data_IF_748522514472
#
_entry.id   IF_748522514472
#
_cell.length_a   1.000
_cell.length_b   1.000
_cell.length_c   1.000
_cell.angle_alpha   90.00
_cell.angle_beta   90.00
_cell.angle_gamma   90.00
#
_symmetry.space_group_name_H-M   'P 1'
#
loop_
_entity.id
_entity.type
_entity.pdbx_description
1 polymer ?
#
# COMPACT_ATOMS: atom_id res chain seq x y z
N UNK A 1 -1.41 4.35 -17.72
CA UNK A 1 -1.54 3.58 -16.06
C UNK A 1 -2.61 4.24 -15.72
N UNK A 2 -4.05 4.06 -15.14
CA UNK A 2 -4.91 4.45 -14.27
C UNK A 2 -4.71 3.95 -13.21
N UNK A 3 -4.90 4.72 -11.83
CA UNK A 3 -4.82 4.31 -10.48
C UNK A 3 -6.39 3.29 -10.31
N UNK A 4 -6.20 2.45 -9.61
CA UNK A 4 -7.84 1.40 -10.10
C UNK A 4 -8.18 1.74 -8.70
N UNK A 5 -7.38 1.60 -7.83
CA UNK A 5 -7.33 1.22 -6.08
C UNK A 5 -6.37 1.47 -5.52
N UNK A 6 -6.37 2.60 -4.11
CA UNK A 6 -5.04 2.08 -3.02
C UNK A 6 -5.76 1.57 -1.95
N UNK A 7 -4.93 0.40 -1.69
CA UNK A 7 -5.12 -1.01 -0.63
C UNK A 7 -4.41 -0.85 0.22
N UNK A 8 -4.65 -1.25 1.70
CA UNK A 8 -3.22 -1.57 2.89
C UNK A 8 -3.21 -3.19 2.55
N UNK A 9 -2.24 -3.58 2.54
CA UNK A 9 -1.92 -5.27 2.31
C UNK A 9 -1.25 -5.84 3.57
N UNK A 10 -1.66 -6.49 4.77
CA UNK A 10 -0.74 -7.44 5.34
C UNK A 10 0.34 -8.08 4.91
N UNK A 11 1.35 -8.01 5.26
CA UNK A 11 2.27 -8.75 4.86
C UNK A 11 3.01 -9.51 6.42
N UNK A 12 2.96 -11.13 6.20
CA UNK A 12 3.10 -11.38 7.91
C UNK A 12 3.51 -12.61 7.17
N UNK A 13 4.45 -13.31 8.50
CA UNK A 13 4.67 -14.39 8.23
C UNK A 13 5.32 -15.29 6.94
N UNK A 14 6.21 -14.02 6.21
CA UNK A 14 6.50 -14.18 4.52
C UNK A 14 5.53 -14.47 3.57
N UNK A 15 4.09 -13.62 3.78
CA UNK A 15 3.54 -13.62 2.73
C UNK A 15 2.65 -12.35 2.80
N UNK A 16 2.13 -11.90 1.92
CA UNK A 16 1.22 -11.16 1.51
C UNK A 16 -0.37 -11.54 1.53
N UNK A 17 -1.12 -10.83 2.91
CA UNK A 17 -2.41 -11.67 2.82
C UNK A 17 -3.37 -10.95 2.39
N UNK A 18 -3.42 -10.83 0.81
CA UNK A 18 -4.50 -10.52 -0.56
C UNK A 18 -6.26 -10.67 0.12
N UNK A 19 -6.54 -11.29 0.47
CA UNK A 19 -7.92 -11.31 0.95
C UNK A 19 -8.29 -11.06 2.07
N UNK A 20 -6.82 -10.55 2.61
CA UNK A 20 -7.63 -9.40 4.29
C UNK A 20 -6.99 -7.74 3.74
N UNK A 21 -7.15 -7.57 2.70
CA UNK A 21 -6.81 -6.66 2.00
C UNK A 21 -7.78 -5.56 2.20
N UNK A 22 -7.52 -4.56 2.48
CA UNK A 22 -8.42 -3.33 3.36
C UNK A 22 -8.33 -2.30 1.88
N UNK A 23 -9.58 -2.26 1.37
CA UNK A 23 -9.40 -0.89 0.00
C UNK A 23 -9.41 0.44 1.03
N UNK A 24 -8.72 1.37 0.66
CA UNK A 24 -8.67 3.11 1.14
C UNK A 24 -9.16 3.42 0.50
N UNK A 25 -9.21 2.93 -0.90
CA UNK A 25 -10.18 4.26 -2.01
C UNK A 25 -10.02 3.04 -3.13
N UNK A 26 -11.19 2.86 -4.14
CA UNK A 26 -11.40 2.51 -5.40
C UNK A 26 -12.10 3.70 -6.23
N UNK A 27 -11.61 3.36 -7.32
CA UNK A 27 -11.84 4.71 -8.61
C UNK A 27 -12.85 3.99 -8.96
N UNK A 28 -12.81 2.55 -9.86
CA UNK A 28 -13.31 2.12 -10.77
C UNK A 28 -14.48 0.90 -10.08
N UNK A 29 -15.10 0.39 -9.24
CA UNK A 29 -15.72 -0.13 -8.41
C UNK A 29 -14.92 -1.80 -8.30
N UNK A 30 -13.41 -1.89 -8.42
CA UNK A 30 -12.49 -2.92 -7.95
C UNK A 30 -12.75 -3.51 -6.33
N UNK A 31 -13.31 -4.45 -6.44
CA UNK A 31 -13.56 -5.16 -4.82
C UNK A 31 -12.64 -6.09 -4.07
N UNK A 32 -11.46 -5.76 -4.91
CA UNK A 32 -10.04 -6.85 -4.10
C UNK A 32 -9.77 -8.17 -5.15
N UNK A 33 -8.67 -8.65 -4.60
CA UNK A 33 -7.71 -9.74 -5.41
C UNK A 33 -8.42 -11.32 -5.58
N UNK A 34 -8.19 -11.63 -6.62
CA UNK A 34 -9.06 -13.48 -6.66
C UNK A 34 -7.93 -14.54 -5.76
N UNK A 35 -7.04 -14.12 -5.70
CA UNK A 35 -6.04 -14.88 -4.84
C UNK A 35 -5.85 -14.54 -3.11
N UNK A 36 -6.27 -15.02 -2.15
CA UNK A 36 -5.78 -15.33 -0.69
C UNK A 36 -4.64 -14.64 -0.52
N UNK A 37 -3.71 -15.52 -0.92
CA UNK A 37 -2.29 -14.97 0.12
C UNK A 37 -1.30 -15.56 -1.29
N UNK A 38 0.16 -14.80 -1.32
CA UNK A 38 1.14 -14.47 -2.30
C UNK A 38 2.20 -14.10 -1.39
N UNK A 39 3.40 -15.35 -1.58
CA UNK A 39 4.55 -15.75 -1.00
C UNK A 39 5.42 -13.96 -0.72
N UNK A 40 5.46 -13.45 -0.22
CA UNK A 40 6.71 -12.18 -0.13
C UNK A 40 8.01 -12.47 -0.45
N UNK A 41 8.22 -12.23 -1.09
CA UNK A 41 9.95 -12.14 -1.96
C UNK A 41 10.66 -11.74 -0.83
N UNK A 42 10.63 -10.76 0.51
CA UNK A 42 11.34 -10.18 1.48
C UNK A 42 10.74 -10.20 3.07
N UNK A 43 11.63 -11.09 3.93
CA UNK A 43 11.38 -11.24 5.23
C UNK A 43 10.71 -9.97 5.99
N UNK A 44 9.54 -10.05 6.40
CA UNK A 44 9.53 -8.45 7.18
C UNK A 44 7.85 -8.59 7.55
N UNK A 45 7.21 -7.93 8.73
CA UNK A 45 6.14 -7.95 9.17
C UNK A 45 5.47 -6.49 9.43
N UNK A 46 4.38 -6.58 8.64
CA UNK A 46 3.98 -5.20 8.20
C UNK A 46 2.85 -4.86 7.43
N UNK A 47 2.33 -3.31 7.40
CA UNK A 47 0.96 -3.65 6.29
C UNK A 47 1.58 -2.33 5.09
N UNK A 48 1.69 -2.62 4.10
CA UNK A 48 2.13 -1.76 2.66
C UNK A 48 0.98 -1.62 2.32
N UNK A 49 1.40 -0.03 1.88
CA UNK A 49 0.13 0.37 0.72
C UNK A 49 0.62 0.01 -0.49
N UNK A 50 -0.24 -0.47 -1.59
CA UNK A 50 -0.26 -0.94 -2.73
C UNK A 50 -1.11 -0.19 -3.69
N UNK A 51 -0.75 0.47 -4.84
CA UNK A 51 -1.58 1.33 -5.53
C UNK A 51 -1.35 -0.16 -6.93
N UNK A 52 -2.80 -0.32 -6.80
CA UNK A 52 -3.67 -1.16 -7.97
C UNK A 52 -3.94 -0.27 -8.94
N UNK A 53 -3.10 -0.85 -10.33
CA UNK A 53 -3.49 -0.01 -11.59
C UNK A 53 -4.25 -0.44 -12.37
N UNK A 54 -4.39 -0.11 -13.60
CA UNK A 54 -4.39 -0.49 -14.77
C UNK A 54 -4.21 -0.21 -16.03
N UNK A 55 -4.35 -0.73 -17.59
CA UNK A 55 -3.62 -0.33 -18.77
C UNK A 55 -4.46 0.84 -19.20
N UNK A 56 -3.97 1.77 -19.42
CA UNK A 56 -4.51 3.10 -20.19
C UNK A 56 -4.13 3.65 -21.69
N UNK A 57 -4.41 4.19 -22.15
CA UNK A 57 -4.27 4.65 -23.69
C UNK A 57 -2.72 5.52 -23.90
N UNK A 58 -2.44 5.96 -22.61
CA UNK A 58 -1.15 6.74 -22.44
C UNK A 58 -0.20 5.72 -22.22
N UNK A 59 -0.20 4.29 -21.84
CA UNK A 59 1.07 3.67 -21.98
C UNK A 59 1.44 2.80 -23.46
N UNK A 60 0.35 3.18 -24.61
CA UNK A 60 0.10 2.69 -25.68
C UNK A 60 0.91 3.63 -26.44
N UNK A 61 0.35 4.99 -26.01
CA UNK A 61 0.48 6.29 -26.82
C UNK A 61 2.19 6.16 -26.94
N UNK A 62 2.45 6.18 -25.24
CA UNK A 62 4.09 6.71 -24.75
C UNK A 62 4.92 5.40 -25.51
N UNK A 63 4.40 4.15 -25.41
CA UNK A 63 5.20 2.95 -25.40
C UNK A 63 6.00 2.14 -23.84
N UNK A 64 5.21 3.11 -22.97
CA UNK A 64 5.89 3.02 -21.61
C UNK A 64 4.72 2.68 -20.49
N UNK A 65 4.70 2.07 -19.58
CA UNK A 65 3.69 2.22 -18.27
C UNK A 65 3.97 3.84 -17.72
N UNK A 66 3.12 4.18 -18.05
CA UNK A 66 2.59 5.56 -17.16
C UNK A 66 1.44 6.33 -16.52
N UNK A 67 1.86 6.73 -15.34
CA UNK A 67 0.80 7.10 -13.95
C UNK A 67 1.04 8.29 -14.09
N UNK A 68 -0.08 9.32 -14.05
CA UNK A 68 -0.50 10.74 -13.91
C UNK A 68 -1.21 10.89 -12.50
N UNK A 69 -0.71 10.98 -11.41
CA UNK A 69 -1.61 11.57 -10.38
C UNK A 69 -2.54 12.57 -10.60
N UNK A 70 -3.29 12.72 -9.84
CA UNK A 70 -4.01 13.63 -9.38
C UNK A 70 -3.32 14.21 -8.40
N UNK A 71 -3.81 15.66 -7.45
CA UNK A 71 -3.61 15.97 -6.47
C UNK A 71 -4.46 15.23 -5.02
N UNK A 72 -5.80 15.12 -5.32
CA UNK A 72 -6.68 14.11 -4.31
C UNK A 72 -5.90 12.62 -4.90
N UNK A 73 -5.69 12.40 -5.73
CA UNK A 73 -4.99 10.80 -5.34
C UNK A 73 -3.61 10.64 -4.67
N UNK A 74 -3.36 11.94 -4.81
CA UNK A 74 -1.56 11.93 -3.69
C UNK A 74 -1.93 12.13 -2.21
N UNK A 75 -3.04 13.28 -2.03
CA UNK A 75 -3.67 12.88 -0.79
C UNK A 75 -3.70 11.41 0.11
N UNK A 76 -4.66 10.94 -1.03
CA UNK A 76 -5.73 9.67 -0.56
C UNK A 76 -3.88 7.90 -0.65
N UNK A 77 -2.92 8.43 -1.03
CA UNK A 77 -1.81 7.70 -1.40
C UNK A 77 -1.33 8.36 0.30
N UNK A 78 -1.00 9.63 0.53
CA UNK A 78 -0.55 10.02 1.76
C UNK A 78 -1.03 9.42 3.40
N UNK A 79 -2.67 9.73 3.21
CA UNK A 79 -3.40 9.37 4.40
C UNK A 79 -3.25 7.59 4.06
N UNK A 80 -3.38 6.87 3.10
CA UNK A 80 -3.11 5.35 2.89
C UNK A 80 -1.84 5.32 3.77
N UNK A 81 -0.56 6.08 3.48
CA UNK A 81 0.60 5.26 3.93
C UNK A 81 0.72 6.20 5.63
N UNK A 82 0.26 6.96 5.85
CA UNK A 82 -0.02 7.31 7.38
C UNK A 82 -0.77 5.94 7.76
N UNK A 83 -1.85 5.62 7.76
CA UNK A 83 -2.45 4.19 8.29
C UNK A 83 -1.84 3.75 8.12
N UNK A 84 -0.98 3.21 6.69
CA UNK A 84 -0.24 1.95 6.91
C UNK A 84 1.41 1.86 8.25
N UNK A 85 1.44 2.87 8.60
CA UNK A 85 2.65 3.03 9.76
C UNK A 85 1.75 2.82 11.00
N UNK A 86 0.20 3.54 11.11
CA UNK A 86 -0.02 3.13 12.58
C UNK A 86 -0.99 1.55 12.52
N UNK A 87 -0.79 0.95 11.92
CA UNK A 87 -1.22 -0.53 11.62
C UNK A 87 -0.17 -1.57 11.76
N UNK A 88 0.75 -1.27 11.29
CA UNK A 88 2.43 -1.58 11.63
C UNK A 88 2.85 -1.65 12.72
N UNK A 89 3.22 -0.35 12.90
CA UNK A 89 2.69 -0.35 15.06
C UNK A 89 2.27 -0.88 15.74
N UNK A 90 0.88 -0.71 15.65
CA UNK A 90 0.26 -2.02 16.32
C UNK A 90 0.39 -3.43 16.01
N UNK A 91 0.65 -3.44 14.94
CA UNK A 91 0.92 -5.22 14.65
C UNK A 91 2.54 -5.71 14.96
N UNK A 92 3.34 -4.65 15.29
CA UNK A 92 4.82 -4.79 15.53
C UNK A 92 5.10 -4.78 17.05
N UNK A 93 4.24 -3.82 17.67
CA UNK A 93 4.22 -3.28 19.51
C UNK A 93 5.24 -2.33 19.06
N UNK A 94 5.92 -1.72 18.44
CA UNK A 94 7.00 -0.62 18.33
C UNK A 94 6.98 -0.16 16.86
N UNK A 95 7.88 0.89 16.96
CA UNK A 95 7.85 1.90 15.49
C UNK A 95 9.01 1.53 14.95
N UNK A 96 9.48 1.89 13.93
CA UNK A 96 10.42 1.74 12.83
C UNK A 96 11.54 2.68 12.75
N UNK A 97 12.60 2.66 13.00
CA UNK A 97 13.32 3.58 13.08
C UNK A 97 14.35 3.99 12.09
N UNK A 98 14.28 2.87 11.35
CA UNK A 98 15.27 2.35 9.89
C UNK A 98 14.31 2.81 8.70
N UNK A 99 14.59 3.43 7.91
CA UNK A 99 13.75 3.67 6.46
C UNK A 99 13.86 4.55 5.56
N UNK A 100 13.02 5.04 4.84
CA UNK A 100 13.04 6.49 4.20
C UNK A 100 12.11 7.06 4.81
N UNK A 101 11.37 6.43 5.63
CA UNK A 101 9.93 7.64 6.20
C UNK A 101 9.97 6.61 7.58
N UNK A 102 10.79 6.68 8.43
CA UNK A 102 10.67 6.06 9.88
C UNK A 102 9.35 6.90 10.87
N UNK A 103 8.70 5.65 11.48
CA UNK A 103 7.99 6.10 12.33
C UNK A 103 7.81 5.17 13.83
N UNK A 104 7.58 6.25 14.77
CA UNK A 104 7.45 5.97 15.95
C UNK A 104 6.98 6.82 16.98
N UNK A 105 5.99 6.70 17.69
CA UNK A 105 5.09 7.23 18.91
C UNK A 105 6.49 7.98 19.79
N UNK A 106 5.97 9.02 19.89
CA UNK A 106 6.84 10.30 21.13
C UNK A 106 7.48 9.46 22.29
N UNK A 107 6.84 9.17 22.85
CA UNK A 107 7.12 8.15 24.64
C UNK A 107 7.77 7.08 23.59
N UNK A 108 7.91 6.67 22.55
CA UNK A 108 9.46 5.73 22.26
C UNK A 108 10.72 6.31 22.41
N UNK A 109 10.82 7.63 22.38
CA UNK A 109 11.75 8.46 22.48
C UNK A 109 12.55 9.04 24.11
N UNK A 110 11.43 8.44 24.82
CA UNK A 110 11.42 9.09 26.43
C UNK A 110 12.07 7.66 26.88
#
# INVERSE_FOLDING_TARGET
MRLRAIVLILRKDGYFHLGEARIVRSYDGWNGFGNRKVKAKYPGNGWGVALILKPSQVDEDFGVPTLFLTQEQLEAIQKAMNRSDELTHRLLGHGWFHGKRPYFKLWELM
#
